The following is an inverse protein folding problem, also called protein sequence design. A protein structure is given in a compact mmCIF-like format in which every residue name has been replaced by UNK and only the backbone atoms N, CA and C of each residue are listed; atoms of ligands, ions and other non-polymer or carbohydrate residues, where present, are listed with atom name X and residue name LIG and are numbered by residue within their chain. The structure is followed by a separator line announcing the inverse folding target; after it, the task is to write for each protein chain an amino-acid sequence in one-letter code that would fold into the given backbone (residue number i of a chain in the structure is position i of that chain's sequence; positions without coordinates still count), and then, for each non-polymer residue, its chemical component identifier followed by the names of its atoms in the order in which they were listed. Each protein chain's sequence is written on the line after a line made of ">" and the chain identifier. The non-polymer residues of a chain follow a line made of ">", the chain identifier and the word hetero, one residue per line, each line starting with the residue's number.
data_IF_504530622549
#
_entry.id   IF_504530622549
#
_cell.length_a   1.000
_cell.length_b   1.000
_cell.length_c   1.000
_cell.angle_alpha   90.00
_cell.angle_beta   90.00
_cell.angle_gamma   90.00
#
_symmetry.space_group_name_H-M   'P 1'
#
loop_
_entity.id
_entity.type
_entity.pdbx_description
1 polymer ?
#
# COMPACT_ATOMS: atom_id res chain seq x y z
N UNK A 1 1.56 -10.75 -26.87
CA UNK A 1 2.92 -10.98 -26.18
C UNK A 1 2.09 -10.29 -24.95
N UNK A 2 0.87 -10.59 -24.57
CA UNK A 2 -0.02 -10.32 -23.45
C UNK A 2 -0.33 -11.34 -22.43
N UNK A 3 0.14 -12.17 -22.71
CA UNK A 3 -0.03 -13.18 -21.88
C UNK A 3 0.98 -13.75 -20.58
N UNK A 4 2.23 -13.40 -21.07
CA UNK A 4 3.05 -13.53 -19.77
C UNK A 4 2.94 -12.79 -18.19
N UNK A 5 2.69 -11.64 -18.82
CA UNK A 5 2.27 -10.76 -17.61
C UNK A 5 1.78 -11.03 -16.20
N UNK A 6 0.28 -11.60 -17.05
CA UNK A 6 -0.61 -12.49 -15.79
C UNK A 6 -0.45 -13.72 -15.40
N UNK A 7 1.03 -13.96 -15.29
CA UNK A 7 1.60 -14.95 -15.18
C UNK A 7 1.95 -15.01 -13.96
N UNK A 8 2.93 -13.83 -13.44
CA UNK A 8 3.75 -13.02 -12.22
C UNK A 8 2.67 -13.51 -11.25
N UNK A 9 1.42 -12.76 -11.26
CA UNK A 9 0.80 -12.92 -10.17
C UNK A 9 0.88 -14.30 -9.30
N UNK A 10 0.09 -14.99 -10.44
CA UNK A 10 -0.18 -16.72 -9.90
C UNK A 10 1.53 -17.34 -9.77
N UNK A 11 2.49 -17.07 -10.15
CA UNK A 11 3.49 -17.96 -9.49
C UNK A 11 4.31 -16.75 -7.99
N UNK A 12 3.82 -16.08 -7.90
CA UNK A 12 3.95 -14.61 -6.61
C UNK A 12 3.52 -15.74 -5.36
N UNK A 13 1.55 -16.09 -6.09
CA UNK A 13 0.25 -16.93 -4.91
C UNK A 13 1.04 -18.21 -4.73
N UNK A 14 1.73 -19.04 -5.59
CA UNK A 14 2.08 -20.27 -5.29
C UNK A 14 3.10 -20.41 -4.72
N UNK A 15 4.00 -19.12 -5.00
CA UNK A 15 5.15 -18.89 -4.16
C UNK A 15 4.91 -18.32 -2.57
N UNK A 16 4.36 -17.33 -2.54
CA UNK A 16 3.53 -17.42 -0.62
C UNK A 16 2.70 -18.69 0.01
N UNK A 17 1.66 -19.35 -1.12
CA UNK A 17 1.09 -20.43 -0.31
C UNK A 17 2.49 -21.38 0.25
N UNK A 18 3.30 -21.62 -0.36
CA UNK A 18 4.83 -22.32 -0.23
C UNK A 18 5.53 -21.46 1.24
N UNK A 19 4.89 -20.39 1.88
CA UNK A 19 5.63 -19.65 2.59
C UNK A 19 6.74 -18.99 2.25
N UNK A 20 7.11 -18.78 0.89
CA UNK A 20 8.12 -18.17 0.26
C UNK A 20 7.80 -16.53 0.10
N UNK A 21 8.22 -16.37 0.88
CA UNK A 21 8.15 -14.26 0.83
C UNK A 21 9.48 -14.00 -0.75
N UNK A 22 8.68 -12.96 -1.46
CA UNK A 22 9.91 -12.52 -2.37
C UNK A 22 9.38 -10.96 -2.38
N UNK A 23 10.40 -10.24 -2.17
CA UNK A 23 10.49 -8.67 -2.25
C UNK A 23 12.12 -8.21 -2.94
N UNK A 24 11.62 -6.80 -3.51
CA UNK A 24 12.96 -5.92 -3.76
C UNK A 24 13.82 -5.69 -3.21
N UNK A 25 14.91 -5.51 -2.81
CA UNK A 25 15.79 -4.45 -2.20
C UNK A 25 16.79 -4.29 -3.29
N UNK A 26 16.54 -2.04 -3.68
CA UNK A 26 17.43 -1.61 -4.41
C UNK A 26 16.59 -2.39 -5.87
N UNK A 27 17.69 -3.32 -6.39
CA UNK A 27 17.89 -3.58 -8.01
C UNK A 27 17.73 -5.04 -7.99
N UNK A 28 17.50 -5.73 -6.55
CA UNK A 28 17.95 -7.10 -6.40
C UNK A 28 16.22 -8.22 -6.32
N UNK A 29 16.45 -8.78 -6.59
CA UNK A 29 14.88 -9.66 -5.89
C UNK A 29 15.84 -10.31 -4.94
N UNK A 30 14.74 -10.01 -3.80
CA UNK A 30 15.09 -11.10 -2.72
C UNK A 30 14.36 -11.99 -2.49
N UNK A 31 14.61 -13.42 -1.97
CA UNK A 31 13.68 -14.52 -1.00
C UNK A 31 14.06 -15.08 -0.22
N UNK A 32 12.70 -15.51 0.74
CA UNK A 32 13.16 -15.65 2.18
C UNK A 32 11.99 -17.31 2.22
N UNK A 33 12.77 -18.42 2.02
CA UNK A 33 11.95 -19.37 2.06
C UNK A 33 12.25 -20.71 2.52
N UNK A 34 11.50 -20.87 4.15
CA UNK A 34 11.30 -22.47 4.84
C UNK A 34 12.44 -23.31 3.90
N UNK A 35 13.65 -23.86 5.21
CA UNK A 35 14.53 -25.07 4.61
C UNK A 35 13.69 -26.17 3.48
N UNK A 36 14.36 -26.07 2.20
CA UNK A 36 13.46 -27.46 1.25
C UNK A 36 12.36 -26.95 0.83
N UNK A 37 11.77 -25.43 0.95
CA UNK A 37 10.69 -25.36 0.55
C UNK A 37 11.05 -24.32 -1.21
N UNK A 38 12.00 -23.92 -1.20
CA UNK A 38 12.32 -23.19 -2.35
C UNK A 38 13.51 -24.43 -3.11
N UNK A 39 12.49 -25.10 -4.21
CA UNK A 39 13.02 -25.81 -5.03
C UNK A 39 13.83 -25.48 -6.14
N UNK A 40 14.63 -26.36 -6.47
CA UNK A 40 15.11 -26.18 -8.04
C UNK A 40 14.48 -25.39 -9.61
N UNK A 41 12.90 -25.70 -9.29
CA UNK A 41 11.99 -25.45 -10.11
C UNK A 41 11.64 -24.02 -10.03
N UNK A 42 11.25 -23.54 -8.97
CA UNK A 42 10.89 -22.53 -8.46
C UNK A 42 12.46 -21.42 -8.74
N UNK A 43 13.02 -22.00 -7.98
CA UNK A 43 14.33 -21.37 -8.04
C UNK A 43 15.37 -20.91 -9.98
N UNK A 44 14.71 -21.74 -10.68
CA UNK A 44 15.02 -21.27 -11.70
C UNK A 44 13.73 -20.46 -12.65
N UNK A 45 12.82 -20.58 -12.33
CA UNK A 45 11.27 -19.60 -12.55
C UNK A 45 12.01 -18.13 -11.98
N UNK A 46 12.37 -17.69 -10.62
CA UNK A 46 12.60 -16.88 -10.25
C UNK A 46 13.72 -15.85 -11.08
N UNK A 47 14.83 -17.08 -11.19
CA UNK A 47 15.96 -16.38 -12.43
C UNK A 47 15.49 -15.88 -13.64
N UNK A 48 14.67 -16.47 -14.21
CA UNK A 48 14.49 -16.61 -15.56
C UNK A 48 13.53 -15.12 -16.01
N UNK A 49 12.83 -14.82 -14.97
CA UNK A 49 11.56 -13.92 -14.93
C UNK A 49 12.38 -13.05 -13.87
N UNK A 50 13.54 -12.83 -13.06
CA UNK A 50 13.26 -11.79 -12.25
C UNK A 50 13.18 -10.22 -12.35
N UNK A 51 13.75 -9.75 -14.31
CA UNK A 51 13.61 -8.88 -14.17
C UNK A 51 11.88 -8.38 -14.47
N UNK A 52 10.88 -9.02 -14.86
CA UNK A 52 9.01 -8.85 -14.53
C UNK A 52 8.67 -9.12 -13.17
N UNK A 53 9.24 -9.75 -12.31
CA UNK A 53 8.91 -10.04 -11.06
C UNK A 53 9.61 -8.57 -10.41
N UNK A 54 10.66 -7.98 -10.81
CA UNK A 54 11.10 -6.91 -10.06
C UNK A 54 10.00 -5.73 -10.74
N UNK A 55 9.47 -5.65 -11.81
CA UNK A 55 9.34 -4.58 -12.48
C UNK A 55 7.66 -4.31 -12.21
N UNK A 56 6.99 -6.02 -12.08
CA UNK A 56 5.67 -6.06 -10.91
C UNK A 56 5.75 -5.83 -9.66
N UNK A 57 6.81 -5.91 -9.07
CA UNK A 57 6.64 -5.85 -7.24
C UNK A 57 6.61 -4.47 -7.27
N UNK A 58 7.71 -3.50 -7.66
CA UNK A 58 7.95 -1.88 -7.92
C UNK A 58 6.55 -1.42 -8.40
N UNK A 59 5.55 -1.74 -9.35
CA UNK A 59 4.35 -1.45 -9.90
C UNK A 59 3.76 -1.63 -8.83
N UNK A 60 3.69 -2.54 -8.22
CA UNK A 60 2.17 -2.77 -7.38
C UNK A 60 2.64 -2.22 -5.90
N UNK A 61 4.42 -1.53 -5.37
CA UNK A 61 4.46 -1.42 -4.47
C UNK A 61 4.17 0.57 -4.85
N UNK A 62 4.01 0.74 -5.92
CA UNK A 62 3.77 1.97 -6.77
C UNK A 62 1.98 2.74 -6.26
N UNK A 63 1.97 1.25 -6.81
CA UNK A 63 0.16 0.94 -6.63
C UNK A 63 -0.65 1.15 -5.30
N UNK A 64 0.08 0.54 -4.71
CA UNK A 64 -0.01 0.60 -3.09
C UNK A 64 -0.11 2.01 -2.42
N UNK A 65 1.12 2.48 -3.06
CA UNK A 65 1.53 3.98 -2.23
C UNK A 65 0.43 5.16 -3.41
N UNK A 66 -0.41 4.49 -3.75
CA UNK A 66 -1.56 5.21 -4.56
C UNK A 66 -3.09 4.91 -4.08
N UNK A 67 -2.82 3.79 -3.15
CA UNK A 67 -4.23 3.93 -2.25
C UNK A 67 -4.38 5.59 -1.39
N UNK A 68 -5.79 6.25 -1.91
CA UNK A 68 -5.27 7.13 -1.53
C UNK A 68 -5.63 7.25 0.46
N UNK A 69 -4.51 7.71 0.90
CA UNK A 69 -4.68 8.15 2.49
C UNK A 69 -5.94 9.12 2.57
N UNK A 70 -6.35 9.72 1.96
CA UNK A 70 -8.06 10.41 2.37
C UNK A 70 -9.10 9.96 2.23
N UNK A 71 -9.65 9.46 3.05
CA UNK A 71 -11.15 9.23 2.86
C UNK A 71 -12.27 10.58 3.25
N UNK A 72 -12.79 10.68 2.15
CA UNK A 72 -13.46 11.90 2.20
C UNK A 72 -14.66 11.49 2.89
N UNK A 73 -15.05 12.30 4.75
CA UNK A 73 -16.05 12.40 5.47
C UNK A 73 -17.13 13.43 4.54
N UNK A 74 -16.73 14.38 4.30
CA UNK A 74 -17.33 15.26 3.79
C UNK A 74 -16.60 16.52 2.51
N UNK A 75 -17.35 16.46 1.71
CA UNK A 75 -16.13 17.09 0.37
C UNK A 75 -16.63 18.44 -0.15
N UNK A 76 -17.89 18.78 0.47
CA UNK A 76 -18.48 19.90 -0.19
C UNK A 76 -17.96 20.94 1.03
N UNK A 77 -18.25 22.45 0.01
CA UNK A 77 -18.13 23.56 1.15
C UNK A 77 -16.44 24.51 0.19
N UNK A 78 -16.66 25.43 0.31
CA UNK A 78 -15.33 26.27 0.01
C UNK A 78 -14.31 26.79 0.71
N UNK A 79 -14.81 26.60 2.62
CA UNK A 79 -13.47 26.92 3.35
C UNK A 79 -12.59 25.84 3.37
N UNK A 80 -11.68 26.40 4.04
CA UNK A 80 -9.96 25.39 3.96
C UNK A 80 -10.50 24.27 4.77
N UNK A 81 -10.08 23.13 3.39
CA UNK A 81 -9.70 21.57 3.88
C UNK A 81 -9.76 21.31 5.19
N UNK A 82 -9.92 20.84 6.48
CA UNK A 82 -9.31 19.97 7.38
C UNK A 82 -9.11 18.55 7.19
N UNK A 83 -7.57 18.32 7.26
CA UNK A 83 -7.12 16.77 6.95
C UNK A 83 -7.07 16.53 8.56
N UNK A 84 -7.45 15.61 8.78
CA UNK A 84 -7.73 14.66 10.43
C UNK A 84 -6.52 13.80 10.85
N UNK A 85 -5.29 13.33 11.25
CA UNK A 85 -4.97 12.46 11.56
C UNK A 85 -5.37 11.38 12.76
N UNK A 86 -5.62 10.26 12.29
CA UNK A 86 -6.25 9.73 13.71
C UNK A 86 -5.12 9.47 14.69
N UNK A 87 -5.59 9.57 15.88
CA UNK A 87 -4.58 8.47 17.06
C UNK A 87 -4.50 7.28 17.17
N UNK A 88 -3.90 6.30 18.12
CA UNK A 88 -3.16 5.23 18.13
C UNK A 88 -4.45 4.40 17.87
N UNK A 89 -5.58 4.29 17.95
CA UNK A 89 -6.87 3.62 18.07
C UNK A 89 -8.08 4.16 17.09
N UNK A 90 -7.84 5.25 16.36
CA UNK A 90 -8.64 5.88 15.61
C UNK A 90 -8.77 5.29 13.81
N UNK A 91 -10.01 4.67 13.96
CA UNK A 91 -10.11 4.52 12.35
C UNK A 91 -10.44 6.15 11.87
N UNK A 92 -10.46 6.14 10.33
CA UNK A 92 -11.03 7.29 10.00
C UNK A 92 -12.15 7.83 9.86
N UNK A 93 -13.11 6.61 10.19
CA UNK A 93 -14.76 7.48 10.82
C UNK A 93 -14.63 8.15 12.15
N UNK A 94 -14.24 7.71 13.03
CA UNK A 94 -14.24 8.24 14.19
C UNK A 94 -14.27 9.79 14.76
N UNK A 95 -13.80 10.43 13.03
CA UNK A 95 -14.25 12.04 12.63
C UNK A 95 -15.97 12.03 12.12
N UNK A 96 -16.51 11.25 12.14
CA UNK A 96 -17.64 11.73 11.04
C UNK A 96 -18.59 12.26 12.55
N UNK A 97 -18.90 12.60 13.36
CA UNK A 97 -19.31 13.27 13.81
C UNK A 97 -18.93 14.61 14.42
N UNK A 98 -17.83 14.57 14.29
CA UNK A 98 -17.39 16.27 14.35
C UNK A 98 -17.52 16.70 12.92
N UNK A 99 -17.25 16.12 11.63
CA UNK A 99 -17.33 16.52 10.38
C UNK A 99 -18.82 17.41 10.20
N UNK A 100 -19.73 16.42 10.92
CA UNK A 100 -21.21 16.79 10.72
C UNK A 100 -21.03 18.47 11.69
N UNK A 101 -20.43 18.69 12.79
CA UNK A 101 -21.27 19.75 13.55
C UNK A 101 -20.37 20.60 13.10
N UNK A 102 -18.98 20.79 12.29
CA UNK A 102 -18.38 21.87 11.52
C UNK A 102 -19.25 23.04 9.96
N UNK A 103 -20.60 21.86 9.75
CA UNK A 103 -21.44 22.37 8.68
C UNK A 103 -21.17 21.97 7.58
N UNK A 104 -22.05 22.06 6.24
CA UNK A 104 -21.92 21.54 5.42
C UNK A 104 -21.00 22.32 4.48
N UNK A 105 -20.32 23.47 4.30
CA UNK A 105 -19.11 24.13 4.12
C UNK A 105 -17.78 24.32 4.39
N UNK A 106 -17.54 23.25 5.28
CA UNK A 106 -16.44 22.87 6.03
C UNK A 106 -16.12 21.37 5.27
N UNK A 107 -15.09 21.31 4.01
CA UNK A 107 -14.45 20.49 3.77
C UNK A 107 -13.91 19.81 4.96
N UNK A 108 -13.75 18.03 5.28
CA UNK A 108 -13.33 17.56 5.98
C UNK A 108 -13.12 16.15 5.60
N UNK A 109 -11.80 15.34 5.56
CA UNK A 109 -11.12 14.33 5.22
C UNK A 109 -10.24 14.04 6.37
N UNK A 110 -10.48 12.31 6.66
CA UNK A 110 -9.63 11.62 7.61
C UNK A 110 -8.45 11.29 6.74
N UNK A 111 -7.61 11.16 7.18
CA UNK A 111 -6.38 10.66 6.75
C UNK A 111 -6.13 8.86 7.74
N UNK A 112 -5.53 7.97 6.44
CA UNK A 112 -5.22 6.53 6.72
C UNK A 112 -4.21 5.85 6.67
N UNK A 113 -3.14 5.88 7.85
CA UNK A 113 -2.00 5.18 7.29
C UNK A 113 -1.26 3.90 6.59
N UNK A 114 -1.19 3.73 5.80
CA UNK A 114 -0.49 2.87 5.32
C UNK A 114 -0.40 1.47 6.34
N UNK A 115 -1.06 -0.04 5.90
CA UNK A 115 -1.01 -1.18 6.44
C UNK A 115 -2.39 -1.27 7.06
N UNK A 116 -3.80 -0.37 7.19
CA UNK A 116 -4.65 0.01 8.23
C UNK A 116 -5.72 -1.47 7.47
N UNK A 117 -5.45 -1.07 5.72
CA UNK A 117 -6.50 -2.25 5.29
C UNK A 117 -5.65 -4.03 5.22
N UNK A 118 -5.06 -4.19 6.23
CA UNK A 118 -4.53 -5.44 6.66
C UNK A 118 -3.76 -5.94 5.28
N UNK A 119 -3.52 -5.53 4.17
CA UNK A 119 -3.01 -5.70 2.89
C UNK A 119 -1.21 -5.17 2.71
N UNK A 120 -1.41 -3.88 2.96
CA UNK A 120 -0.04 -2.64 3.06
C UNK A 120 0.84 -3.34 4.33
N UNK A 121 1.70 -2.99 4.40
CA UNK A 121 3.25 -2.98 5.27
C UNK A 121 2.78 -1.70 6.42
N UNK A 122 2.42 -2.02 7.66
CA UNK A 122 2.64 -0.55 8.29
C UNK A 122 3.91 -0.05 8.56
N UNK A 123 3.59 1.01 8.61
CA UNK A 123 4.76 2.16 8.88
C UNK A 123 5.29 2.41 10.19
N UNK A 124 6.58 2.13 10.96
CA UNK A 124 6.91 2.41 12.21
C UNK A 124 7.66 3.28 12.59
N UNK A 125 7.92 4.67 11.06
CA UNK A 125 8.15 5.92 11.88
C UNK A 125 7.32 6.90 11.73
N UNK A 126 7.51 7.91 12.15
CA UNK A 126 6.25 8.70 12.38
C UNK A 126 6.40 9.62 11.19
N UNK A 127 7.25 9.97 10.91
CA UNK A 127 8.61 11.09 10.01
C UNK A 127 7.99 10.36 8.58
N UNK A 128 7.99 8.80 8.20
CA UNK A 128 7.77 8.31 7.28
C UNK A 128 6.03 8.55 6.78
N UNK A 129 5.12 8.46 8.00
CA UNK A 129 3.68 8.18 7.67
C UNK A 129 3.14 9.94 7.57
N UNK A 130 4.04 10.67 8.16
CA UNK A 130 3.77 12.36 8.15
C UNK A 130 4.08 12.61 6.40
N UNK A 131 5.37 12.29 6.31
CA UNK A 131 5.67 12.20 4.20
C UNK A 131 4.66 11.73 3.70
N UNK A 132 4.04 10.46 3.78
CA UNK A 132 3.17 9.60 3.28
C UNK A 132 1.54 10.86 3.51
N UNK A 133 1.38 11.34 4.41
CA UNK A 133 0.21 12.15 4.49
C UNK A 133 0.59 13.60 3.51
N UNK A 134 1.20 14.29 4.11
CA UNK A 134 2.00 15.47 2.62
C UNK A 134 1.85 14.99 1.03
N UNK A 135 2.07 13.97 1.18
CA UNK A 135 2.70 14.11 -0.28
C UNK A 135 0.60 13.41 -0.96
N UNK A 136 0.22 12.74 -0.20
CA UNK A 136 -1.11 12.72 -0.32
C UNK A 136 -2.39 14.24 -0.77
N UNK A 137 -1.85 14.97 0.66
CA UNK A 137 -2.62 15.69 0.52
C UNK A 137 -1.85 16.62 -0.58
N UNK A 138 -1.13 17.32 -1.14
CA UNK A 138 -0.57 17.44 -2.35
C UNK A 138 -1.33 17.08 -3.50
N UNK A 139 -1.11 16.14 -3.71
CA UNK A 139 -2.27 15.07 -5.02
C UNK A 139 -3.25 15.06 -5.51
N UNK A 140 -4.16 15.55 -4.19
CA UNK A 140 -6.04 15.50 -3.66
C UNK A 140 -6.41 16.71 -4.34
#
# INVERSE_FOLDING_TARGET
>A
MLADVMQIPELLADLAVKDIKVWVEGDRLRCNAPAGALTAESSNQLRERKGEIIAFLNMATAAAQQQPAIIPLQSRGTRTPIYAVPGHIGAPFSFSDLSKHLGGDQPFYALQPSGFDGQSEPMERVEDIAEYFARQIVAY
#
